data_IF_985264668783
#
_entry.id   IF_985264668783
#
_cell.length_a   1.000
_cell.length_b   1.000
_cell.length_c   1.000
_cell.angle_alpha   90.00
_cell.angle_beta   90.00
_cell.angle_gamma   90.00
#
_symmetry.space_group_name_H-M   'P 1'
#
loop_
_entity.id
_entity.type
_entity.pdbx_description
1 polymer ?
#
# COMPACT_ATOMS: atom_id res chain seq x y z
N UNK A 1 -2.93 -10.63 35.79
CA UNK A 1 -2.29 -10.62 34.46
C UNK A 1 -2.43 -12.07 34.36
N UNK A 2 -3.02 -12.87 33.24
CA UNK A 2 -2.72 -13.88 32.57
C UNK A 2 -1.68 -13.96 31.53
N UNK A 3 -0.64 -14.32 31.89
CA UNK A 3 0.14 -14.18 30.54
C UNK A 3 -0.25 -15.93 29.86
N UNK A 4 -0.87 -15.00 28.61
CA UNK A 4 -1.06 -16.05 27.67
C UNK A 4 -0.24 -16.69 27.21
N UNK A 5 0.06 -18.06 27.13
CA UNK A 5 1.22 -18.72 26.87
C UNK A 5 1.10 -18.47 25.33
N UNK A 6 2.20 -17.72 24.68
CA UNK A 6 1.68 -17.72 22.87
C UNK A 6 2.15 -18.82 22.87
N UNK A 7 1.37 -20.03 22.03
CA UNK A 7 1.24 -21.46 21.15
C UNK A 7 2.21 -21.19 20.15
N UNK A 8 3.05 -21.66 19.99
CA UNK A 8 4.24 -21.88 19.26
C UNK A 8 3.72 -22.57 17.94
N UNK A 9 3.90 -22.80 16.40
CA UNK A 9 2.76 -23.50 15.82
C UNK A 9 3.96 -24.58 15.52
N UNK A 10 3.60 -25.77 15.53
CA UNK A 10 4.53 -27.15 14.89
C UNK A 10 4.58 -27.04 13.69
N UNK A 11 3.35 -26.45 12.62
CA UNK A 11 3.10 -26.74 11.49
C UNK A 11 3.21 -26.06 10.66
N UNK A 12 3.59 -25.98 9.30
CA UNK A 12 2.74 -25.12 8.51
C UNK A 12 1.26 -24.01 8.60
N UNK A 13 0.48 -25.43 8.19
CA UNK A 13 -0.45 -24.93 8.20
C UNK A 13 -0.78 -24.16 9.77
N UNK A 14 -0.47 -24.55 10.85
CA UNK A 14 -0.92 -23.83 11.90
C UNK A 14 -0.41 -22.68 11.92
N UNK A 15 1.29 -22.48 11.72
CA UNK A 15 1.82 -20.95 11.44
C UNK A 15 0.86 -20.02 10.24
N UNK A 16 0.20 -21.15 8.99
CA UNK A 16 -0.76 -20.19 7.99
C UNK A 16 -1.74 -19.82 8.96
N UNK A 17 -3.11 -20.56 9.79
CA UNK A 17 -3.94 -20.28 10.12
C UNK A 17 -3.67 -18.86 10.95
N UNK A 18 -2.84 -18.23 11.52
CA UNK A 18 -2.40 -17.44 12.59
C UNK A 18 -2.34 -16.22 11.71
N UNK A 19 -1.82 -16.41 10.52
CA UNK A 19 -1.93 -15.11 9.24
C UNK A 19 -3.20 -15.11 8.29
N UNK A 20 -3.41 -16.48 8.09
CA UNK A 20 -4.53 -15.88 6.58
C UNK A 20 -5.73 -15.02 7.34
N UNK A 21 -6.30 -14.85 7.89
CA UNK A 21 -7.50 -14.06 8.04
C UNK A 21 -6.92 -12.29 8.11
N UNK A 22 -5.87 -11.68 8.39
CA UNK A 22 -5.05 -9.81 8.31
C UNK A 22 -4.50 -10.40 6.89
N UNK A 23 -3.83 -11.32 6.62
CA UNK A 23 -3.34 -11.89 5.32
C UNK A 23 -4.42 -11.34 4.08
N UNK A 24 -5.79 -12.20 4.04
CA UNK A 24 -6.71 -12.11 2.83
C UNK A 24 -7.16 -11.22 3.16
N UNK A 25 -7.56 -10.33 3.85
CA UNK A 25 -8.34 -8.82 4.66
C UNK A 25 -7.14 -7.73 3.70
N UNK A 26 -6.05 -8.14 3.58
CA UNK A 26 -4.76 -6.91 3.28
C UNK A 26 -4.58 -7.34 1.83
N UNK A 27 -5.28 -8.36 1.43
CA UNK A 27 -4.93 -9.29 -0.36
C UNK A 27 -6.25 -8.42 -0.66
N UNK A 28 -7.59 -8.24 0.05
CA UNK A 28 -9.01 -7.82 -0.54
C UNK A 28 -9.11 -6.39 -0.97
N UNK A 29 -7.91 -5.66 -0.69
CA UNK A 29 -7.96 -4.11 -0.41
C UNK A 29 -6.75 -3.72 -1.92
N UNK A 30 -5.96 -4.89 -2.15
CA UNK A 30 -5.33 -4.46 -3.53
C UNK A 30 -5.51 -5.40 -4.48
N UNK A 31 -6.50 -6.89 -4.34
CA UNK A 31 -6.52 -7.45 -5.41
C UNK A 31 -7.63 -6.64 -6.73
N UNK A 32 -8.05 -5.28 -6.73
CA UNK A 32 -8.49 -4.76 -7.52
C UNK A 32 -7.22 -4.18 -8.07
N UNK A 33 -7.03 -3.45 -7.33
CA UNK A 33 -5.68 -2.42 -7.88
C UNK A 33 -4.62 -3.34 -8.77
N UNK A 34 -4.38 -4.63 -8.51
CA UNK A 34 -3.45 -5.36 -9.24
C UNK A 34 -4.40 -6.25 -10.61
N UNK A 35 -5.71 -6.37 -10.46
CA UNK A 35 -6.49 -6.40 -11.27
C UNK A 35 -6.09 -5.83 -12.44
N UNK A 36 -6.99 -3.99 -12.47
CA UNK A 36 -6.83 -3.36 -13.40
C UNK A 36 -5.39 -3.05 -14.29
N UNK A 37 -4.07 -3.08 -13.10
CA UNK A 37 -2.92 -2.78 -13.47
C UNK A 37 -2.13 -4.11 -14.46
N UNK A 38 -3.05 -5.61 -14.61
CA UNK A 38 -2.85 -6.62 -15.25
C UNK A 38 -3.44 -6.64 -16.31
N UNK A 39 -4.86 -6.29 -16.70
CA UNK A 39 -5.24 -6.26 -17.47
C UNK A 39 -4.70 -4.91 -18.47
N UNK A 40 -4.33 -3.82 -17.91
CA UNK A 40 -3.80 -2.73 -18.65
C UNK A 40 -2.43 -3.07 -19.33
N UNK A 41 -1.33 -3.83 -18.47
CA UNK A 41 -0.53 -4.23 -19.14
C UNK A 41 -0.55 -5.55 -20.21
N UNK A 42 -1.73 -6.48 -20.33
CA UNK A 42 -2.01 -7.23 -21.15
C UNK A 42 -2.54 -6.56 -22.77
N UNK A 43 -3.27 -5.41 -22.21
CA UNK A 43 -3.87 -4.69 -23.66
C UNK A 43 -2.61 -3.99 -23.77
N UNK A 44 -1.94 -3.58 -23.25
CA UNK A 44 -0.21 -2.52 -23.72
C UNK A 44 0.42 -3.54 -24.48
N UNK A 45 0.85 -5.17 -24.35
CA UNK A 45 1.51 -6.19 -24.95
C UNK A 45 0.56 -5.98 -26.53
N UNK A 46 -0.68 -6.20 -26.26
CA UNK A 46 -1.51 -6.49 -27.42
C UNK A 46 -1.51 -5.19 -28.53
N UNK A 47 -1.76 -3.91 -28.07
CA UNK A 47 -1.83 -3.07 -28.74
C UNK A 47 -0.56 -2.70 -29.45
N UNK A 48 1.15 -2.96 -28.75
CA UNK A 48 2.46 -3.15 -29.14
C UNK A 48 2.44 -4.28 -30.44
N UNK A 49 2.10 -5.49 -29.87
CA UNK A 49 1.93 -6.57 -31.11
C UNK A 49 1.12 -6.24 -32.38
N UNK A 50 -0.12 -5.22 -32.39
CA UNK A 50 -0.63 -4.98 -33.54
C UNK A 50 -0.03 -3.80 -34.46
N UNK A 51 1.19 -3.28 -33.68
CA UNK A 51 1.92 -2.53 -34.04
C UNK A 51 3.07 -2.66 -34.86
N UNK A 52 3.61 -3.58 -34.59
CA UNK A 52 4.85 -4.50 -35.06
C UNK A 52 4.08 -5.37 -36.05
N UNK A 53 3.35 -5.72 -35.85
CA UNK A 53 2.65 -6.67 -36.80
C UNK A 53 3.80 -8.17 -36.91
N UNK A 54 4.06 -8.61 -35.95
CA UNK A 54 5.29 -9.26 -35.74
C UNK A 54 3.64 -10.56 -34.58
N UNK A 55 3.37 -11.42 -34.97
CA UNK A 55 2.70 -12.48 -34.34
C UNK A 55 2.89 -13.55 -32.99
N UNK A 56 4.52 -13.51 -33.07
CA UNK A 56 5.68 -13.98 -32.81
C UNK A 56 5.69 -13.65 -31.03
N UNK A 57 5.95 -11.98 -31.52
CA UNK A 57 6.55 -11.50 -30.07
C UNK A 57 5.31 -11.10 -28.90
N UNK A 58 4.21 -11.29 -29.34
CA UNK A 58 3.03 -11.45 -27.97
C UNK A 58 2.72 -12.58 -27.32
N UNK A 59 3.23 -13.46 -27.85
CA UNK A 59 3.33 -14.64 -26.96
C UNK A 59 4.32 -14.65 -25.97
N UNK A 60 5.78 -14.69 -26.08
CA UNK A 60 6.79 -14.57 -25.27
C UNK A 60 6.81 -13.08 -24.46
N UNK A 61 6.06 -11.65 -24.71
CA UNK A 61 6.01 -10.84 -24.19
C UNK A 61 4.93 -11.23 -22.86
N UNK A 62 3.95 -11.65 -23.32
CA UNK A 62 2.89 -12.21 -22.16
C UNK A 62 3.67 -12.54 -20.89
N UNK A 63 4.19 -14.12 -21.61
CA UNK A 63 4.46 -14.95 -20.54
C UNK A 63 5.68 -13.82 -19.42
N UNK A 64 6.23 -13.16 -20.28
CA UNK A 64 7.47 -12.70 -19.41
C UNK A 64 6.72 -11.42 -18.48
N UNK A 65 5.92 -10.68 -18.98
CA UNK A 65 5.05 -9.71 -18.21
C UNK A 65 4.16 -10.37 -16.80
N UNK A 66 3.60 -11.83 -17.19
CA UNK A 66 2.79 -12.81 -15.94
C UNK A 66 3.83 -13.20 -15.70
N UNK A 67 5.53 -13.59 -15.64
CA UNK A 67 6.05 -13.82 -14.63
C UNK A 67 7.09 -12.66 -13.84
N UNK A 68 6.75 -11.29 -14.11
CA UNK A 68 7.23 -10.21 -13.46
C UNK A 68 5.97 -10.25 -12.60
N UNK A 69 4.57 -10.03 -13.02
CA UNK A 69 3.66 -9.80 -12.45
C UNK A 69 3.11 -10.81 -11.32
N UNK A 70 4.12 -12.06 -11.15
CA UNK A 70 3.82 -12.85 -10.36
C UNK A 70 4.81 -12.60 -9.16
N UNK A 71 6.47 -12.53 -9.52
CA UNK A 71 7.05 -12.03 -9.01
C UNK A 71 6.73 -10.92 -7.86
N UNK A 72 6.31 -9.70 -8.58
CA UNK A 72 5.79 -8.46 -7.86
C UNK A 72 5.10 -8.97 -6.65
N UNK A 73 3.71 -9.44 -6.95
CA UNK A 73 2.63 -10.39 -5.99
C UNK A 73 3.61 -11.52 -4.96
N UNK A 74 4.27 -12.34 -5.23
CA UNK A 74 4.89 -13.52 -4.23
C UNK A 74 5.65 -12.78 -3.45
N UNK A 75 6.66 -10.87 -3.91
CA UNK A 75 7.22 -10.35 -2.75
C UNK A 75 6.66 -9.75 -1.78
N UNK A 76 5.31 -8.74 -2.15
CA UNK A 76 3.56 -8.13 -1.44
C UNK A 76 3.85 -9.12 -0.32
N UNK A 77 3.40 -10.83 -0.96
CA UNK A 77 2.63 -11.47 -0.42
C UNK A 77 3.48 -12.07 0.74
N UNK A 78 4.80 -12.25 0.47
CA UNK A 78 6.12 -12.34 1.61
C UNK A 78 5.85 -11.24 2.82
N UNK A 79 5.85 -10.10 2.26
CA UNK A 79 6.48 -8.78 3.24
C UNK A 79 5.33 -8.89 4.05
N UNK A 80 3.85 -8.70 2.79
CA UNK A 80 2.78 -8.74 4.07
C UNK A 80 2.79 -9.84 4.70
N UNK A 81 3.07 -10.90 5.26
CA UNK A 81 3.04 -12.13 5.74
C UNK A 81 3.81 -12.01 6.43
N UNK A 82 5.11 -11.64 6.52
CA UNK A 82 6.48 -11.16 7.57
C UNK A 82 5.62 -9.89 8.64
N UNK A 83 4.95 -9.05 8.07
CA UNK A 83 4.56 -7.71 8.95
C UNK A 83 3.41 -8.05 10.15
N UNK A 84 2.40 -9.13 9.39
CA UNK A 84 1.47 -9.67 10.53
C UNK A 84 1.95 -10.34 11.22
N UNK A 85 2.93 -11.36 11.09
CA UNK A 85 3.95 -12.50 11.61
C UNK A 85 4.46 -11.00 12.82
N UNK A 86 5.16 -9.75 12.37
CA UNK A 86 5.94 -9.38 13.68
C UNK A 86 4.68 -8.53 14.27
N UNK A 87 3.63 -8.14 13.44
CA UNK A 87 2.43 -7.10 14.40
C UNK A 87 1.78 -8.33 15.52
N UNK A 88 2.28 -9.68 15.37
CA UNK A 88 1.90 -10.43 16.22
C UNK A 88 2.80 -10.75 17.41
N UNK A 89 3.54 -10.27 17.44
CA UNK A 89 4.73 -9.97 18.43
C UNK A 89 5.66 -11.38 18.09
N UNK A 90 5.32 -12.00 17.09
CA UNK A 90 5.93 -13.66 16.95
C UNK A 90 6.89 -13.69 16.14
N UNK A 91 8.18 -14.32 16.91
CA UNK A 91 9.34 -14.85 15.88
C UNK A 91 9.41 -15.55 14.98
N UNK A 92 9.92 -15.31 13.57
CA UNK A 92 10.18 -15.80 12.42
C UNK A 92 10.78 -17.19 12.99
N UNK A 93 10.11 -18.36 12.44
CA UNK A 93 10.46 -19.41 12.21
C UNK A 93 11.06 -20.14 11.08
N UNK A 94 11.95 -21.50 10.48
CA UNK A 94 11.39 -22.17 9.52
C UNK A 94 10.19 -22.42 9.21
N UNK A 95 9.27 -23.29 10.27
CA UNK A 95 7.65 -23.56 10.32
C UNK A 95 7.06 -22.02 9.50
N UNK A 96 7.23 -20.99 10.14
CA UNK A 96 6.70 -19.59 9.13
C UNK A 96 6.92 -19.37 7.53
N UNK A 97 8.13 -19.43 7.58
CA UNK A 97 8.76 -19.35 5.76
C UNK A 97 7.83 -20.73 5.20
N UNK A 98 7.90 -21.40 5.65
CA UNK A 98 7.47 -22.67 4.48
C UNK A 98 5.94 -22.51 5.09
N UNK A 99 4.93 -22.29 5.82
CA UNK A 99 3.57 -21.71 5.52
C UNK A 99 3.47 -20.98 4.50
N UNK A 100 4.32 -19.41 4.36
CA UNK A 100 4.57 -18.62 3.24
C UNK A 100 4.14 -19.35 2.16
N UNK A 101 5.36 -19.87 1.91
CA UNK A 101 5.55 -21.07 0.38
C UNK A 101 4.75 -21.84 0.43
N UNK A 102 4.22 -22.77 1.17
CA UNK A 102 3.12 -23.68 1.15
C UNK A 102 1.73 -23.44 0.85
N UNK A 103 1.67 -22.36 1.89
CA UNK A 103 -0.32 -22.57 1.90
C UNK A 103 -0.24 -20.56 1.30
N UNK A 104 0.56 -19.67 0.91
CA UNK A 104 0.13 -18.99 -0.15
C UNK A 104 1.16 -18.83 -1.38
N UNK A 105 2.24 -18.80 -1.49
CA UNK A 105 2.84 -18.43 -2.85
C UNK A 105 2.60 -19.68 -3.89
N UNK A 106 3.07 -21.18 -3.17
CA UNK A 106 2.75 -21.97 -4.37
C UNK A 106 0.79 -21.73 -4.62
N UNK A 107 -0.29 -21.90 -4.02
CA UNK A 107 -1.45 -22.04 -4.48
C UNK A 107 -1.33 -20.84 -5.46
N UNK A 108 -1.15 -19.56 -5.06
CA UNK A 108 -0.67 -18.26 -5.82
C UNK A 108 -0.45 -18.56 -7.33
N UNK A 109 0.65 -19.06 -7.59
CA UNK A 109 1.60 -19.44 -9.01
C UNK A 109 0.32 -20.11 -9.79
N UNK A 110 -0.30 -21.12 -8.96
CA UNK A 110 -1.11 -22.19 -9.66
C UNK A 110 -2.13 -21.37 -10.33
N UNK A 111 -3.24 -20.67 -9.17
CA UNK A 111 -4.07 -19.80 -9.83
C UNK A 111 -3.82 -18.91 -10.89
N UNK A 112 -2.43 -18.29 -11.09
CA UNK A 112 -1.84 -17.33 -11.86
C UNK A 112 -1.47 -18.22 -13.14
N UNK A 113 -0.96 -19.49 -13.38
CA UNK A 113 -0.93 -20.42 -14.78
C UNK A 113 -2.19 -20.57 -14.83
N UNK A 114 -3.60 -21.14 -14.52
CA UNK A 114 -4.91 -20.99 -14.76
C UNK A 114 -5.34 -19.97 -15.59
N UNK A 115 -5.15 -18.60 -14.86
CA UNK A 115 -5.68 -17.62 -15.21
C UNK A 115 -5.49 -16.90 -16.40
N UNK A 116 -4.20 -17.36 -16.58
CA UNK A 116 -3.07 -16.82 -17.92
C UNK A 116 -3.91 -17.93 -18.96
N UNK A 117 -3.59 -19.03 -19.00
CA UNK A 117 -4.65 -20.19 -20.05
C UNK A 117 -5.56 -19.58 -20.14
N UNK A 118 -6.69 -19.46 -18.94
CA UNK A 118 -8.22 -19.14 -19.63
C UNK A 118 -8.30 -18.00 -20.49
N UNK A 119 -7.05 -16.84 -19.88
CA UNK A 119 -7.13 -15.55 -20.71
C UNK A 119 -6.63 -15.40 -22.53
N UNK A 120 -5.45 -16.20 -22.07
CA UNK A 120 -5.25 -16.87 -23.68
C UNK A 120 -6.47 -17.58 -24.67
N UNK A 121 -7.13 -18.21 -23.87
CA UNK A 121 -8.35 -18.87 -24.63
C UNK A 121 -9.68 -18.02 -24.66
N UNK A 122 -9.83 -17.35 -24.01
CA UNK A 122 -10.84 -16.28 -24.32
C UNK A 122 -10.00 -15.16 -25.21
N UNK A 123 -9.00 -14.68 -24.91
CA UNK A 123 -8.46 -13.60 -26.46
C UNK A 123 -8.22 -14.55 -27.82
N UNK A 124 -7.66 -16.04 -27.77
CA UNK A 124 -8.21 -16.75 -29.46
C UNK A 124 -9.54 -16.55 -29.43
N UNK A 125 -10.37 -16.87 -29.15
CA UNK A 125 -11.96 -17.17 -29.06
C UNK A 125 -12.15 -15.47 -30.00
N UNK A 126 -11.57 -14.66 -28.88
CA UNK A 126 -12.21 -13.11 -29.50
C UNK A 126 -11.73 -12.42 -30.66
N UNK A 127 -10.71 -13.27 -31.01
CA UNK A 127 -9.48 -12.25 -32.13
C UNK A 127 -9.14 -13.63 -33.56
N UNK A 128 -9.98 -14.77 -33.48
CA UNK A 128 -9.67 -15.53 -34.44
C UNK A 128 -8.21 -15.77 -34.71
N UNK A 129 -7.75 -15.57 -33.61
CA UNK A 129 -5.63 -15.53 -34.31
C UNK A 129 -5.59 -16.89 -33.94
N UNK A 130 -4.66 -17.04 -35.03
CA UNK A 130 -4.02 -18.77 -35.05
C UNK A 130 -3.01 -18.46 -34.08
N UNK A 131 -3.04 -18.25 -32.50
CA UNK A 131 -1.44 -18.54 -32.10
C UNK A 131 -1.78 -20.05 -31.34
N UNK A 132 -0.34 -20.49 -31.40
CA UNK A 132 0.24 -22.18 -30.95
C UNK A 132 -0.23 -22.03 -29.43
N UNK A 133 -1.70 -21.65 -29.22
CA UNK A 133 -1.72 -22.22 -27.18
C UNK A 133 -0.58 -22.75 -26.53
N UNK A 134 -0.41 -24.21 -27.56
CA UNK A 134 0.05 -25.35 -26.58
C UNK A 134 1.61 -24.75 -25.91
N UNK A 135 2.22 -24.32 -27.16
CA UNK A 135 3.50 -23.61 -26.86
C UNK A 135 3.69 -22.37 -26.10
N UNK A 136 2.78 -21.41 -26.34
CA UNK A 136 2.97 -20.69 -25.25
C UNK A 136 2.77 -21.00 -23.76
N UNK A 137 1.48 -21.51 -23.81
CA UNK A 137 1.05 -22.38 -22.27
C UNK A 137 2.55 -23.41 -21.80
N UNK A 138 2.93 -24.14 -22.70
CA UNK A 138 3.93 -24.98 -22.20
C UNK A 138 5.69 -23.88 -21.75
N UNK A 139 5.58 -22.75 -22.27
CA UNK A 139 6.68 -21.87 -21.87
C UNK A 139 6.34 -20.99 -20.69
N UNK A 140 4.75 -20.56 -20.27
CA UNK A 140 4.48 -20.21 -19.63
C UNK A 140 5.00 -21.13 -18.19
N UNK A 141 4.03 -22.44 -18.29
CA UNK A 141 4.51 -23.53 -17.16
C UNK A 141 6.26 -23.19 -16.58
N UNK A 142 6.90 -23.67 -17.75
CA UNK A 142 8.08 -23.64 -17.40
C UNK A 142 8.86 -22.43 -16.40
N UNK A 143 8.71 -21.37 -16.96
CA UNK A 143 9.24 -19.72 -16.31
C UNK A 143 8.42 -19.99 -14.84
N UNK A 144 7.28 -20.50 -14.68
CA UNK A 144 6.26 -19.84 -13.32
C UNK A 144 7.24 -21.32 -12.79
N UNK A 145 7.47 -22.24 -13.06
CA UNK A 145 7.77 -23.21 -12.21
C UNK A 145 9.31 -22.94 -11.95
N UNK A 146 10.28 -22.12 -12.54
CA UNK A 146 11.20 -21.71 -12.41
C UNK A 146 11.26 -20.60 -11.38
N UNK A 147 10.28 -19.39 -11.09
CA UNK A 147 9.68 -18.49 -10.16
C UNK A 147 9.59 -19.20 -9.25
N UNK A 148 8.58 -20.57 -9.08
CA UNK A 148 8.35 -21.59 -7.94
C UNK A 148 9.65 -21.83 -6.60
N UNK A 149 10.49 -22.40 -7.75
CA UNK A 149 11.58 -23.08 -7.13
C UNK A 149 12.67 -21.50 -6.70
N UNK A 150 13.10 -20.64 -7.60
CA UNK A 150 13.25 -19.37 -6.75
C UNK A 150 13.13 -18.87 -5.92
N UNK A 151 11.71 -18.75 -5.70
CA UNK A 151 10.99 -18.49 -4.18
C UNK A 151 11.13 -19.26 -3.09
N UNK A 152 11.30 -20.40 -3.31
CA UNK A 152 11.32 -21.72 -2.59
C UNK A 152 12.69 -21.30 -1.77
N UNK A 153 13.76 -21.15 -2.78
CA UNK A 153 15.44 -21.22 -2.09
C UNK A 153 15.64 -19.77 -1.58
N UNK A 154 14.84 -19.01 -1.97
CA UNK A 154 14.80 -17.51 -1.42
C UNK A 154 14.17 -17.36 0.11
N UNK A 155 12.94 -18.26 0.29
CA UNK A 155 12.56 -18.56 2.06
C UNK A 155 13.40 -19.60 2.58
N UNK A 156 13.78 -20.61 2.14
CA UNK A 156 15.09 -21.45 2.70
C UNK A 156 16.20 -21.07 3.17
N UNK A 157 16.87 -19.77 2.36
CA UNK A 157 17.89 -18.78 2.88
C UNK A 157 17.09 -18.48 3.95
N UNK A 158 16.05 -17.12 3.67
CA UNK A 158 15.54 -16.46 4.56
C UNK A 158 15.41 -17.12 6.27
N UNK A 159 14.59 -18.28 5.69
CA UNK A 159 14.74 -20.01 6.92
C UNK A 159 15.89 -19.52 7.91
N UNK A 160 17.05 -19.78 7.26
CA UNK A 160 18.57 -20.13 7.61
C UNK A 160 19.50 -18.98 8.23
N UNK A 161 19.18 -18.04 8.18
CA UNK A 161 20.20 -16.65 8.15
C UNK A 161 19.21 -16.30 9.82
N UNK A 162 17.60 -16.58 9.24
CA UNK A 162 17.09 -16.28 10.64
C UNK A 162 17.51 -16.90 11.88
N UNK A 163 17.72 -18.17 11.56
CA UNK A 163 18.16 -19.32 12.53
C UNK A 163 19.11 -19.14 13.30
N UNK A 164 20.63 -18.68 12.20
CA UNK A 164 22.04 -17.85 12.08
C UNK A 164 21.92 -16.79 13.20
N UNK A 165 21.43 -15.75 12.91
CA UNK A 165 21.33 -14.47 13.62
C UNK A 165 20.28 -14.66 15.24
N UNK A 166 19.44 -15.48 15.06
CA UNK A 166 19.29 -15.89 16.46
C UNK A 166 19.92 -16.70 17.23
N UNK A 167 20.98 -17.84 17.01
CA UNK A 167 21.58 -18.08 18.28
C UNK A 167 22.75 -17.62 18.12
N UNK A 168 23.38 -16.63 18.10
CA UNK A 168 24.77 -16.18 18.75
C UNK A 168 24.16 -15.44 19.43
N UNK A 169 23.01 -14.53 19.52
CA UNK A 169 22.23 -13.65 20.55
C UNK A 169 22.02 -14.64 22.00
N UNK A 170 21.13 -15.71 22.25
CA UNK A 170 21.20 -16.47 22.70
C UNK A 170 22.40 -17.11 23.62
N UNK A 171 23.59 -17.58 22.81
CA UNK A 171 24.30 -17.81 23.74
C UNK A 171 25.23 -16.77 24.35
N UNK A 172 25.24 -15.91 23.82
CA UNK A 172 25.85 -14.76 23.92
C UNK A 172 25.11 -13.99 25.79
N UNK A 173 23.68 -14.52 25.44
CA UNK A 173 22.99 -13.30 26.60
C UNK A 173 23.30 -14.46 27.98
N UNK A 174 23.33 -15.81 27.49
CA UNK A 174 23.74 -17.17 28.50
C UNK A 174 25.41 -16.76 28.81
N UNK A 175 26.14 -16.52 27.89
CA UNK A 175 27.36 -16.10 28.52
C UNK A 175 27.71 -14.80 28.90
N UNK A 176 27.00 -13.79 29.11
CA UNK A 176 26.86 -12.37 29.37
C UNK A 176 26.30 -12.12 30.83
N UNK A 177 26.27 -13.04 31.34
CA UNK A 177 26.03 -13.40 33.15
C UNK A 177 27.58 -13.19 33.50
N UNK A 178 28.77 -13.04 33.00
CA UNK A 178 29.97 -13.57 33.60
C UNK A 178 30.93 -12.13 33.00
N UNK A 179 30.59 -11.48 32.83
CA UNK A 179 31.10 -10.26 31.91
C UNK A 179 30.87 -8.88 32.15
N UNK A 180 30.87 -7.93 32.60
CA UNK A 180 30.22 -6.11 32.30
C UNK A 180 31.06 -5.96 31.24
N UNK A 181 30.39 -5.70 29.75
CA UNK A 181 30.71 -4.85 28.92
C UNK A 181 30.23 -4.47 28.46
N UNK A 182 30.47 -3.01 27.68
CA UNK A 182 29.56 -1.71 27.19
C UNK A 182 28.89 -1.70 25.90
N UNK A 183 27.92 -1.11 25.60
CA UNK A 183 26.75 -0.74 25.18
C UNK A 183 27.09 -1.80 23.78
N UNK A 184 26.02 -2.24 23.04
CA UNK A 184 25.75 -2.82 21.86
C UNK A 184 24.12 -1.88 21.23
N UNK A 185 24.60 -1.00 19.65
CA UNK A 185 23.52 -0.11 19.32
C UNK A 185 22.17 -1.33 18.90
N UNK A 186 21.25 -1.04 19.67
CA UNK A 186 19.70 -1.98 20.33
C UNK A 186 18.99 -1.96 18.66
N UNK A 187 19.01 -3.26 18.13
CA UNK A 187 17.96 -3.31 16.78
C UNK A 187 16.33 -2.86 17.39
N UNK A 188 16.33 -2.15 16.59
CA UNK A 188 14.49 -1.30 16.28
C UNK A 188 13.41 -2.14 16.42
N UNK A 189 12.74 -2.72 17.30
CA UNK A 189 11.47 -3.61 16.94
C UNK A 189 10.77 -3.20 15.36
N UNK A 190 9.70 -3.88 15.08
CA UNK A 190 8.75 -2.98 14.21
C UNK A 190 7.08 -3.09 15.28
N UNK A 191 7.42 -3.29 16.64
CA UNK A 191 6.23 -3.48 17.50
C UNK A 191 6.02 -2.17 18.26
N UNK A 192 5.74 -0.70 17.66
CA UNK A 192 5.97 -0.33 18.96
C UNK A 192 4.28 0.72 18.94
N UNK A 193 4.42 0.74 20.45
CA UNK A 193 3.14 1.50 20.24
C UNK A 193 3.06 3.13 20.56
N UNK A 194 1.95 3.59 20.23
CA UNK A 194 2.31 5.12 19.84
C UNK A 194 3.02 5.55 21.37
N UNK A 195 2.84 5.74 22.24
CA UNK A 195 3.46 5.81 23.68
C UNK A 195 5.10 5.47 23.63
N UNK A 196 5.29 4.47 22.93
CA UNK A 196 6.67 4.08 23.04
C UNK A 196 7.54 4.68 21.95
N UNK A 197 7.18 4.93 20.97
CA UNK A 197 7.09 5.96 19.86
C UNK A 197 7.33 7.38 20.33
N UNK A 198 6.00 7.84 20.94
CA UNK A 198 6.57 8.94 21.64
C UNK A 198 7.87 9.09 22.76
N UNK A 199 7.74 8.16 23.72
CA UNK A 199 8.87 8.39 24.29
C UNK A 199 10.42 8.16 23.29
N UNK A 200 10.56 7.34 22.30
CA UNK A 200 11.96 7.36 21.87
C UNK A 200 11.98 8.54 21.02
N UNK A 201 11.28 9.59 20.88
CA UNK A 201 11.18 10.67 19.69
C UNK A 201 11.93 11.49 20.68
N UNK A 202 11.22 11.60 22.30
CA UNK A 202 11.62 12.68 23.32
C UNK A 202 13.08 12.21 23.75
N UNK A 203 13.70 11.00 23.53
CA UNK A 203 14.61 10.55 24.14
C UNK A 203 15.74 10.87 22.91
N UNK A 204 15.51 10.82 21.68
CA UNK A 204 16.52 11.77 20.62
C UNK A 204 16.42 12.98 20.84
N UNK A 205 15.48 13.55 20.84
CA UNK A 205 15.53 15.16 21.63
C UNK A 205 16.65 15.47 22.58
N UNK A 206 16.55 14.65 23.86
CA UNK A 206 17.32 14.55 24.84
C UNK A 206 18.75 14.15 24.66
N UNK A 207 19.22 13.32 23.66
CA UNK A 207 20.64 12.92 23.20
C UNK A 207 21.68 13.64 22.82
N UNK A 208 21.35 14.89 21.85
CA UNK A 208 21.82 15.41 21.17
C UNK A 208 22.39 16.94 22.30
N UNK A 209 23.93 16.86 21.93
CA UNK A 209 24.10 18.64 21.88
C UNK A 209 23.57 19.56 21.91
N UNK A 210 23.28 21.05 22.22
CA UNK A 210 22.60 22.04 21.57
C UNK A 210 23.10 22.24 19.98
N UNK A 211 24.08 21.75 19.27
CA UNK A 211 24.42 22.00 18.34
C UNK A 211 24.32 20.97 17.41
N UNK A 212 23.55 19.99 17.88
CA UNK A 212 23.82 18.71 17.04
C UNK A 212 22.11 18.19 17.07
N UNK A 213 20.96 18.60 16.89
CA UNK A 213 19.96 17.94 17.20
C UNK A 213 19.31 17.66 16.15
N UNK A 214 18.47 16.52 16.19
CA UNK A 214 17.72 16.19 14.86
C UNK A 214 16.66 16.99 14.41
N UNK A 215 17.04 17.92 13.48
CA UNK A 215 16.08 19.53 12.50
C UNK A 215 15.46 18.65 11.46
N UNK A 216 14.71 19.11 11.22
CA UNK A 216 13.76 19.23 9.66
C UNK A 216 13.66 20.44 9.01
N UNK A 217 14.36 20.04 7.71
CA UNK A 217 14.19 21.34 6.46
C UNK A 217 12.85 20.92 5.39
N UNK A 218 11.80 21.80 5.35
CA UNK A 218 11.28 21.72 4.13
C UNK A 218 11.48 22.76 3.45
N UNK A 219 11.27 22.30 2.00
CA UNK A 219 11.81 23.20 0.62
C UNK A 219 10.62 22.94 0.36
N UNK A 220 9.69 23.72 -0.19
CA UNK A 220 8.81 24.24 -1.38
C UNK A 220 9.03 25.16 -2.49
N UNK A 221 9.37 24.43 -3.51
CA UNK A 221 9.86 25.45 -4.67
C UNK A 221 8.50 24.97 -5.94
N UNK A 222 8.06 26.70 -6.08
CA UNK A 222 7.40 26.76 -7.13
C UNK A 222 8.02 27.39 -8.30
N UNK A 223 8.05 26.22 -9.29
CA UNK A 223 8.34 26.65 -10.97
C UNK A 223 7.61 27.45 -11.76
N UNK A 224 8.48 27.62 -12.31
CA UNK A 224 7.88 28.63 -13.63
C UNK A 224 6.16 27.87 -14.34
N UNK A 225 6.17 26.63 -14.19
CA UNK A 225 4.95 26.39 -14.82
C UNK A 225 3.94 26.37 -13.82
N UNK A 226 4.38 26.73 -12.27
CA UNK A 226 3.34 26.85 -11.43
C UNK A 226 3.30 24.90 -10.09
N UNK A 227 4.19 24.75 -10.85
CA UNK A 227 4.32 23.39 -10.48
C UNK A 227 5.00 23.51 -9.25
N UNK A 228 4.28 22.98 -8.43
CA UNK A 228 5.23 23.30 -6.50
C UNK A 228 5.61 22.06 -6.27
N UNK A 229 7.16 21.95 -6.24
CA UNK A 229 7.61 20.61 -5.48
C UNK A 229 8.21 20.74 -4.06
N UNK A 230 7.77 19.91 -3.29
CA UNK A 230 8.00 19.60 -1.83
C UNK A 230 8.88 18.95 -1.67
N UNK A 231 9.85 19.12 -1.19
CA UNK A 231 11.15 18.30 -0.32
C UNK A 231 11.40 18.43 1.26
N UNK A 232 11.52 17.30 2.11
CA UNK A 232 11.92 17.11 2.76
C UNK A 232 13.06 16.39 3.67
N UNK A 233 13.78 16.88 4.04
CA UNK A 233 15.11 16.02 4.61
C UNK A 233 15.21 16.70 6.17
N UNK A 234 16.11 15.80 6.10
CA UNK A 234 16.12 15.52 8.06
C UNK A 234 17.78 15.64 8.17
N UNK A 235 17.91 16.70 8.97
CA UNK A 235 19.68 16.66 9.53
C UNK A 235 20.18 16.86 10.81
N UNK A 236 21.18 16.76 10.92
CA UNK A 236 21.58 17.04 12.67
C UNK A 236 22.25 15.75 12.55
N UNK A 237 22.93 15.13 13.95
CA UNK A 237 23.53 13.72 14.39
C UNK A 237 23.36 12.63 13.66
N UNK A 238 24.46 11.93 13.28
CA UNK A 238 24.20 10.89 11.93
C UNK A 238 23.16 9.55 12.65
N UNK A 239 23.69 9.87 13.97
CA UNK A 239 22.90 8.52 14.79
C UNK A 239 21.33 8.34 15.13
N UNK A 240 21.46 9.84 15.95
CA UNK A 240 20.00 10.95 16.02
C UNK A 240 19.21 10.16 14.97
N UNK A 241 19.41 10.91 13.58
CA UNK A 241 19.20 11.02 12.43
C UNK A 241 18.50 9.73 12.05
N UNK A 242 19.39 8.69 12.05
CA UNK A 242 19.31 7.42 11.63
C UNK A 242 17.97 6.56 12.91
N UNK A 243 17.93 6.81 13.88
CA UNK A 243 16.99 6.45 14.81
C UNK A 243 15.84 7.39 13.96
N UNK A 244 16.17 8.61 14.45
CA UNK A 244 14.33 9.33 14.08
C UNK A 244 13.78 8.52 12.20
N UNK A 245 14.27 8.95 11.71
CA UNK A 245 14.12 8.00 10.20
C UNK A 245 13.38 6.82 10.10
N UNK A 246 14.01 6.36 11.26
CA UNK A 246 13.44 4.86 11.51
C UNK A 246 12.41 4.39 12.28
N UNK A 247 11.80 6.14 13.14
CA UNK A 247 10.64 5.51 14.03
C UNK A 247 9.66 6.03 13.18
N UNK A 248 10.27 7.44 12.25
CA UNK A 248 9.20 8.16 11.26
C UNK A 248 8.48 7.02 10.10
N UNK A 249 9.50 5.88 9.77
CA UNK A 249 9.07 5.04 8.99
C UNK A 249 8.00 4.02 9.76
N UNK A 250 8.26 3.79 11.07
CA UNK A 250 7.20 2.69 11.89
C UNK A 250 6.28 3.79 12.21
N UNK A 251 6.12 4.99 12.33
CA UNK A 251 4.80 5.82 12.69
C UNK A 251 4.09 6.21 11.36
N UNK A 252 4.64 6.37 10.00
CA UNK A 252 3.77 6.19 9.21
C UNK A 252 3.35 4.97 8.41
N UNK A 253 4.00 3.82 9.14
CA UNK A 253 3.23 2.92 8.51
C UNK A 253 1.68 2.44 9.31
N UNK A 254 1.88 2.86 10.59
CA UNK A 254 0.67 2.59 11.42
C UNK A 254 -0.37 3.51 10.97
N UNK A 255 0.06 4.89 10.77
CA UNK A 255 -0.83 5.72 9.93
C UNK A 255 -1.29 5.39 9.09
N UNK A 256 -1.07 4.01 8.39
CA UNK A 256 -1.57 3.53 7.00
C UNK A 256 -1.15 4.04 5.61
N UNK A 257 0.06 4.12 5.79
CA UNK A 257 1.77 4.42 4.89
C UNK A 257 1.82 3.25 4.37
N UNK A 258 1.50 2.92 3.17
CA UNK A 258 1.98 1.43 3.22
C UNK A 258 3.67 1.23 2.12
N UNK A 259 4.37 2.34 1.87
CA UNK A 259 5.09 2.06 0.90
C UNK A 259 6.56 2.80 2.17
N UNK A 260 7.95 2.40 1.62
CA UNK A 260 8.92 2.32 2.32
C UNK A 260 9.12 3.88 1.87
N UNK A 261 9.11 3.86 0.18
CA UNK A 261 9.35 5.15 -0.31
C UNK A 261 8.11 6.14 0.25
N UNK A 262 9.25 7.70 0.73
CA UNK A 262 8.81 8.68 1.04
C UNK A 262 7.74 8.22 2.83
N UNK A 263 8.59 7.72 3.11
CA UNK A 263 7.05 7.01 4.49
C UNK A 263 7.49 8.39 5.79
N UNK A 264 9.16 8.60 5.49
CA UNK A 264 9.74 9.60 6.15
C UNK A 264 8.80 11.41 6.29
N UNK A 265 8.71 11.62 4.56
CA UNK A 265 7.83 12.43 4.24
C UNK A 265 6.47 12.66 4.25
N UNK A 266 5.67 11.48 4.09
CA UNK A 266 4.45 11.35 4.68
C UNK A 266 4.15 11.42 6.40
N UNK A 267 4.99 11.19 7.43
CA UNK A 267 5.25 11.11 8.33
C UNK A 267 5.37 12.65 8.91
N UNK A 268 6.46 13.74 8.19
CA UNK A 268 7.01 14.48 8.76
C UNK A 268 5.19 15.83 7.88
N UNK A 269 5.09 15.27 6.84
CA UNK A 269 3.57 16.07 6.23
C UNK A 269 2.38 16.07 7.25
N UNK A 270 2.12 15.36 7.85
CA UNK A 270 1.42 14.78 8.98
C UNK A 270 1.26 15.49 10.28
N UNK A 271 2.81 15.73 10.41
CA UNK A 271 2.84 16.71 11.68
C UNK A 271 3.15 18.27 11.45
N UNK A 272 3.65 18.30 10.27
CA UNK A 272 2.84 19.81 9.61
C UNK A 272 1.72 20.16 9.63
N UNK A 273 0.61 19.12 9.07
CA UNK A 273 -0.21 19.24 9.05
C UNK A 273 -1.30 19.58 10.29
N UNK A 274 -0.77 18.68 11.63
CA UNK A 274 -1.38 18.31 12.91
C UNK A 274 -0.66 20.01 13.62
N UNK A 275 0.69 20.46 13.19
CA UNK A 275 0.90 21.51 14.29
C UNK A 275 -0.06 23.01 13.07
N UNK A 276 -0.11 23.09 12.18
CA UNK A 276 -0.65 24.09 11.41
C UNK A 276 -2.86 24.03 12.27
N UNK A 277 -2.49 22.94 12.19
CA UNK A 277 -4.98 22.96 12.80
C UNK A 277 -4.55 23.17 14.45
N UNK A 278 -3.56 22.87 15.03
CA UNK A 278 -3.33 23.35 16.59
C UNK A 278 -2.70 24.87 16.66
N UNK A 279 -2.63 25.21 15.42
CA UNK A 279 -1.85 26.87 15.50
C UNK A 279 -0.79 26.94 16.32
N UNK A 280 0.19 26.12 16.25
CA UNK A 280 1.55 25.61 16.80
C UNK A 280 2.54 26.28 15.88
N UNK A 281 2.20 26.34 14.95
CA UNK A 281 3.08 27.27 13.50
C UNK A 281 3.46 28.24 14.08
N UNK A 282 2.31 29.30 15.21
CA UNK A 282 2.66 30.36 15.81
C UNK A 282 3.49 30.64 17.23
N UNK A 283 3.82 29.28 17.30
CA UNK A 283 4.66 29.45 19.06
C UNK A 283 5.89 29.52 18.26
N UNK A 284 6.47 30.87 19.01
CA UNK A 284 8.06 31.12 18.77
C UNK A 284 9.24 29.98 19.02
N UNK A 285 9.03 28.72 20.06
CA UNK A 285 9.65 27.79 19.91
C UNK A 285 9.52 26.75 19.45
N UNK A 286 8.34 26.76 18.57
CA UNK A 286 7.95 25.61 17.81
C UNK A 286 7.25 25.95 16.70
N UNK A 287 7.42 27.17 16.01
CA UNK A 287 7.36 27.41 14.35
C UNK A 287 8.49 26.82 13.73
N UNK A 288 8.03 26.66 12.67
CA UNK A 288 8.91 26.25 11.70
C UNK A 288 9.49 27.81 11.03
N UNK A 289 10.63 27.81 11.17
CA UNK A 289 10.94 29.47 11.06
C UNK A 289 11.46 29.15 9.58
N UNK A 290 10.53 30.47 8.94
CA UNK A 290 11.50 30.71 7.55
C UNK A 290 12.60 30.88 7.35
N UNK A 291 13.41 30.39 6.59
CA UNK A 291 15.10 30.27 6.68
C UNK A 291 16.26 31.31 5.29
N UNK A 292 14.90 31.58 4.91
CA UNK A 292 14.79 32.68 3.31
C UNK A 292 14.07 32.34 2.34
N UNK A 293 14.33 33.08 1.10
CA UNK A 293 13.96 32.86 0.25
C UNK A 293 15.28 32.61 -0.71
N UNK A 294 15.51 31.44 -1.47
CA UNK A 294 16.96 31.56 -2.44
C UNK A 294 17.05 31.50 -3.79
N UNK A 295 17.30 32.57 -4.58
CA UNK A 295 17.40 33.68 -5.58
C UNK A 295 18.68 32.48 -6.54
N UNK A 296 17.41 31.26 -7.39
CA UNK A 296 18.90 30.57 -8.07
C UNK A 296 18.65 31.38 -9.59
N UNK A 297 19.93 31.55 -9.93
CA UNK A 297 20.72 31.83 -10.97
C UNK A 297 19.41 33.17 -11.61
N UNK A 298 19.13 34.40 -11.09
CA UNK A 298 18.77 35.73 -11.78
C UNK A 298 17.24 35.45 -12.33
N UNK A 299 16.53 34.34 -11.50
CA UNK A 299 15.13 34.31 -11.67
C UNK A 299 14.64 33.99 -10.60
N UNK A 300 13.21 34.83 -9.98
CA UNK A 300 12.53 34.38 -8.89
C UNK A 300 12.05 33.41 -8.95
N UNK A 301 12.98 32.34 -8.36
CA UNK A 301 11.97 30.72 -8.39
C UNK A 301 11.54 30.90 -6.52
N UNK A 302 10.17 31.39 -5.93
CA UNK A 302 10.59 31.87 -4.54
C UNK A 302 10.32 30.19 -3.94
N UNK A 303 11.84 29.98 -3.66
CA UNK A 303 11.67 28.74 -2.57
C UNK A 303 11.28 29.16 -1.28
N UNK A 304 9.99 28.66 -1.25
CA UNK A 304 10.20 28.79 1.04
C UNK A 304 10.84 27.60 1.78
N UNK A 305 11.84 28.05 2.31
CA UNK A 305 12.14 27.07 3.03
C UNK A 305 11.67 27.32 5.09
N UNK A 306 11.72 25.99 5.04
CA UNK A 306 11.05 25.76 6.93
C UNK A 306 11.91 25.26 7.44
N UNK A 307 11.79 25.44 8.32
CA UNK A 307 13.29 24.95 9.50
C UNK A 307 12.79 24.08 10.95
N UNK A 308 13.17 23.24 11.32
CA UNK A 308 12.60 23.40 12.91
C UNK A 308 14.14 22.40 13.98
N UNK A 309 14.32 22.79 14.20
CA UNK A 309 15.69 22.06 15.16
C UNK A 309 14.62 21.05 16.59
N UNK A 310 13.48 20.97 16.03
CA UNK A 310 12.07 20.46 17.46
C UNK A 310 11.58 18.94 16.92
N UNK A 311 11.89 18.69 15.31
CA UNK A 311 11.28 17.67 14.79
C UNK A 311 11.10 16.38 15.88
N UNK A 312 12.09 16.02 16.50
CA UNK A 312 11.64 14.97 17.44
C UNK A 312 10.66 14.86 18.41
N UNK A 313 10.75 16.33 19.58
CA UNK A 313 10.06 17.10 20.10
C UNK A 313 8.32 16.86 19.52
N UNK A 314 8.30 17.44 18.36
CA UNK A 314 7.03 17.38 17.03
C UNK A 314 6.58 16.39 17.38
N UNK A 315 7.70 15.35 16.72
CA UNK A 315 7.05 13.52 16.41
C UNK A 315 5.96 13.04 18.05
N UNK A 316 6.93 13.57 18.92
CA UNK A 316 6.68 13.15 20.15
C UNK A 316 5.08 13.34 20.55
N UNK A 317 5.13 15.28 20.70
CA UNK A 317 3.44 15.52 20.53
C UNK A 317 2.45 14.89 19.68
N UNK A 318 3.39 15.04 18.46
CA UNK A 318 2.18 14.06 17.67
C UNK A 318 1.57 12.73 17.99
N UNK A 319 2.36 12.03 18.70
CA UNK A 319 2.18 10.81 18.65
C UNK A 319 1.00 10.67 20.49
N UNK A 320 1.39 12.03 20.66
CA UNK A 320 0.49 11.70 22.17
C UNK A 320 -1.12 12.55 21.83
N UNK A 321 -0.80 13.57 20.36
CA UNK A 321 -2.48 13.96 20.26
C UNK A 321 -2.85 12.30 19.73
N UNK A 322 -2.26 11.43 18.86
CA UNK A 322 -2.63 10.09 18.26
C UNK A 322 -3.37 9.42 19.25
N UNK A 323 -2.58 9.17 20.24
CA UNK A 323 -2.94 8.60 21.71
C UNK A 323 -4.49 8.98 21.78
N UNK A 324 -4.35 10.74 22.34
CA UNK A 324 -5.55 11.34 23.04
C UNK A 324 -6.75 10.95 22.06
N UNK A 325 -6.52 10.74 20.58
CA UNK A 325 -7.62 10.31 19.63
C UNK A 325 -8.40 9.04 19.34
N UNK A 326 -7.53 8.52 20.06
CA UNK A 326 -7.57 6.79 20.08
C UNK A 326 -7.59 6.09 19.22
N UNK A 327 -6.49 6.69 18.34
CA UNK A 327 -6.11 6.53 16.84
C UNK A 327 -5.43 5.33 16.94
N UNK A 328 -5.72 4.14 15.94
CA UNK A 328 -5.94 2.69 16.05
C UNK A 328 -4.09 2.81 15.63
N UNK A 329 -3.46 1.81 16.62
CA UNK A 329 -2.02 1.98 16.43
C UNK A 329 -1.66 0.85 15.13
N UNK A 330 -2.83 0.73 14.13
CA UNK A 330 -2.20 -0.12 12.97
C UNK A 330 -4.05 0.57 12.22
N UNK A 331 -3.63 1.51 11.64
CA UNK A 331 -4.98 1.65 10.79
C UNK A 331 -5.16 1.04 9.38
N UNK A 332 -4.35 -0.37 9.26
CA UNK A 332 -4.20 -1.46 8.74
C UNK A 332 -5.40 -2.63 9.20
N UNK A 333 -5.84 -2.61 10.40
CA UNK A 333 -6.65 -3.34 10.80
C UNK A 333 -8.08 -3.10 11.13
N UNK A 334 -8.42 -2.07 10.90
CA UNK A 334 -9.60 -1.41 10.55
C UNK A 334 -10.16 -0.88 8.77
N UNK A 335 -10.90 -1.39 7.97
CA UNK A 335 -12.00 -1.00 7.08
C UNK A 335 -13.08 -1.09 8.16
N UNK A 336 -13.30 0.55 8.69
CA UNK A 336 -14.82 0.16 9.54
C UNK A 336 -15.42 -1.09 9.04
N UNK A 337 -15.34 -2.03 9.83
CA UNK A 337 -16.51 -3.07 10.19
C UNK A 337 -17.70 -2.63 10.22
N UNK A 338 -18.52 -1.28 10.28
CA UNK A 338 -19.32 -1.37 10.56
C UNK A 338 -19.87 -0.68 8.56
N UNK A 339 -19.01 -0.19 7.52
CA UNK A 339 -19.04 -0.27 6.47
C UNK A 339 -18.76 -1.51 5.21
N UNK A 340 -17.94 -2.24 5.61
CA UNK A 340 -18.08 -3.28 5.08
C UNK A 340 -19.05 -4.20 5.64
N UNK A 341 -19.38 -4.32 6.84
CA UNK A 341 -20.19 -5.56 6.88
C UNK A 341 -21.96 -5.43 6.57
N UNK A 342 -21.95 -4.11 6.24
CA UNK A 342 -23.25 -3.58 5.62
C UNK A 342 -23.28 -3.41 3.59
N UNK A 343 -22.44 -2.90 2.62
CA UNK A 343 -21.72 -2.80 1.94
C UNK A 343 -21.58 -4.61 1.22
N UNK A 344 -21.01 -5.47 1.69
CA UNK A 344 -21.00 -6.74 1.37
C UNK A 344 -22.68 -7.59 0.79
N UNK A 345 -23.88 -7.03 2.11
CA UNK A 345 -25.16 -7.20 1.30
C UNK A 345 -25.12 -6.22 0.33
N UNK A 346 -25.11 -5.32 -0.50
CA UNK A 346 -25.59 -4.40 -0.88
C UNK A 346 -25.24 -4.94 -2.53
N UNK A 347 -23.97 -5.31 -2.45
CA UNK A 347 -22.88 -5.49 -3.71
C UNK A 347 -23.51 -7.32 -4.25
N UNK A 348 -24.39 -7.65 -3.25
CA UNK A 348 -25.08 -8.88 -3.96
C UNK A 348 -26.58 -8.91 -3.87
N UNK A 349 -27.10 -7.69 -3.25
CA UNK A 349 -28.15 -7.11 -4.30
C UNK A 349 -28.60 -6.82 -5.86
N UNK A 350 -27.28 -6.18 -5.96
CA UNK A 350 -27.10 -5.21 -7.20
C UNK A 350 -26.96 -6.25 -8.23
N UNK A 351 -27.82 -6.96 -8.72
CA UNK A 351 -27.50 -7.96 -10.03
C UNK A 351 -26.95 -6.96 -11.28
N UNK A 352 -27.12 -5.98 -10.97
CA UNK A 352 -26.39 -4.98 -12.42
C UNK A 352 -24.77 -4.75 -11.99
N UNK A 353 -23.88 -5.03 -12.87
CA UNK A 353 -22.31 -4.68 -12.89
C UNK A 353 -22.20 -3.15 -12.61
N UNK A 354 -23.33 -2.39 -13.47
CA UNK A 354 -22.75 -0.87 -13.56
C UNK A 354 -22.97 -0.18 -12.04
N UNK A 355 -24.26 -1.22 -11.07
CA UNK A 355 -24.82 -0.17 -9.85
C UNK A 355 -23.60 -0.69 -9.12
N UNK A 356 -23.00 -2.16 -9.15
CA UNK A 356 -21.83 -2.75 -7.76
C UNK A 356 -20.42 -1.68 -8.28
N UNK A 357 -20.04 -1.16 -9.72
CA UNK A 357 -19.25 -0.26 -10.11
C UNK A 357 -19.56 1.23 -9.35
N UNK A 358 -20.80 1.61 -9.71
CA UNK A 358 -21.48 2.93 -8.80
C UNK A 358 -21.54 2.82 -7.73
N UNK A 359 -21.32 1.71 -6.82
CA UNK A 359 -21.31 1.51 -5.10
C UNK A 359 -20.11 1.48 -4.33
N UNK A 360 -18.99 0.69 -5.55
CA UNK A 360 -17.91 0.89 -5.33
C UNK A 360 -17.19 2.12 -4.81
N UNK A 361 -17.15 3.12 -6.51
CA UNK A 361 -17.05 4.47 -6.22
C UNK A 361 -17.93 5.47 -5.45
N UNK A 362 -18.62 5.18 -4.72
CA UNK A 362 -19.26 5.96 -3.70
C UNK A 362 -18.85 5.45 -2.22
N UNK A 363 -18.51 4.07 -1.96
CA UNK A 363 -17.83 3.45 -1.16
C UNK A 363 -16.39 4.48 -0.50
N UNK A 364 -15.63 4.58 -1.71
CA UNK A 364 -14.41 5.61 -1.82
C UNK A 364 -14.50 6.75 -0.85
N UNK A 365 -15.37 7.35 -1.93
CA UNK A 365 -15.79 9.01 -1.41
C UNK A 365 -17.56 8.84 -1.62
N UNK A 366 -18.17 8.96 -0.71
CA UNK A 366 -19.72 9.11 -0.44
C UNK A 366 -20.18 10.45 -1.20
N UNK A 367 -19.90 11.50 -1.06
CA UNK A 367 -19.79 12.97 -1.12
C UNK A 367 -19.35 13.30 -3.07
N UNK A 368 -19.25 12.12 -4.05
CA UNK A 368 -18.41 12.09 -5.06
C UNK A 368 -19.60 12.72 -6.09
N UNK A 369 -19.39 13.65 -6.87
CA UNK A 369 -20.51 14.42 -7.68
C UNK A 369 -20.83 12.94 -8.73
N UNK A 370 -22.19 12.55 -9.52
CA UNK A 370 -21.98 12.21 -11.01
C UNK A 370 -21.72 12.31 -11.63
N UNK A 371 -20.35 13.48 -11.95
CA UNK A 371 -19.48 13.31 -12.89
C UNK A 371 -18.13 13.04 -12.43
N UNK A 372 -17.99 12.90 -11.33
CA UNK A 372 -16.41 12.45 -10.80
C UNK A 372 -16.89 10.87 -10.36
N UNK A 373 -17.65 10.15 -9.88
CA UNK A 373 -18.65 8.51 -10.52
C UNK A 373 -17.83 8.25 -11.56
N UNK A 374 -18.34 9.44 -12.51
CA UNK A 374 -18.51 8.93 -14.26
C UNK A 374 -16.62 8.70 -14.17
N UNK A 375 -15.66 9.55 -14.01
CA UNK A 375 -14.73 9.78 -14.30
C UNK A 375 -14.23 8.43 -13.21
N UNK A 376 -13.94 8.43 -12.13
CA UNK A 376 -13.95 7.03 -11.60
C UNK A 376 -14.10 5.46 -12.57
N UNK A 377 -15.21 5.68 -13.12
CA UNK A 377 -16.12 4.47 -13.83
C UNK A 377 -15.42 4.46 -15.20
N UNK A 378 -14.54 5.28 -15.45
CA UNK A 378 -13.84 5.50 -16.68
C UNK A 378 -12.28 4.97 -16.38
N UNK A 379 -12.18 5.16 -15.61
CA UNK A 379 -10.16 5.09 -15.03
C UNK A 379 -10.16 3.46 -14.37
N UNK A 380 -11.62 3.03 -13.74
CA UNK A 380 -11.23 1.68 -12.97
C UNK A 380 -11.68 0.84 -14.53
N UNK A 381 -12.40 0.91 -15.29
CA UNK A 381 -12.16 0.32 -16.53
C UNK A 381 -13.13 -0.82 -16.61
N UNK A 382 -13.69 -1.20 -15.08
CA UNK A 382 -14.01 -2.59 -15.19
C UNK A 382 -15.30 -3.06 -15.06
N UNK A 383 -16.06 -2.07 -16.04
CA UNK A 383 -17.33 -2.30 -16.35
C UNK A 383 -17.51 -1.67 -17.71
N UNK A 384 -18.73 -2.87 -18.39
CA UNK A 384 -18.92 -2.26 -19.52
C UNK A 384 -20.15 -1.31 -19.37
N UNK A 385 -20.44 -0.31 -20.69
CA UNK A 385 -21.46 0.72 -20.60
C UNK A 385 -22.64 0.05 -21.31
N UNK A 386 -23.44 -0.22 -20.79
CA UNK A 386 -24.87 -0.68 -21.15
C UNK A 386 -25.45 -0.03 -22.28
N UNK A 387 -25.50 -0.80 -22.96
CA UNK A 387 -26.02 -0.83 -24.49
C UNK A 387 -26.81 0.70 -24.98
N UNK A 388 -27.82 0.61 -23.91
CA UNK A 388 -29.06 2.08 -23.54
C UNK A 388 -28.37 3.25 -23.25
N UNK A 389 -26.53 3.44 -23.04
CA UNK A 389 -26.25 4.23 -22.69
C UNK A 389 -25.04 4.82 -24.00
N UNK A 390 -25.05 3.86 -24.39
CA UNK A 390 -23.85 4.19 -25.94
C UNK A 390 -24.45 4.58 -27.33
N UNK A 391 -23.82 5.07 -27.62
CA UNK A 391 -24.09 5.36 -29.24
C UNK A 391 -24.07 4.34 -30.26
N UNK A 392 -24.38 3.27 -29.42
CA UNK A 392 -24.08 2.39 -30.72
C UNK A 392 -22.67 2.04 -31.23
N UNK A 393 -22.06 2.62 -31.21
CA UNK A 393 -20.48 2.95 -31.79
C UNK A 393 -19.66 1.88 -30.94
N UNK A 394 -19.04 0.88 -31.25
CA UNK A 394 -17.92 0.03 -30.71
C UNK A 394 -16.61 0.52 -30.14
N UNK A 395 -16.56 0.96 -29.40
CA UNK A 395 -15.19 1.24 -28.82
C UNK A 395 -15.24 2.37 -27.93
N UNK A 396 -16.81 3.65 -27.51
CA UNK A 396 -16.81 4.66 -26.75
C UNK A 396 -17.33 3.94 -25.40
N UNK A 397 -16.10 3.82 -24.58
CA UNK A 397 -16.39 3.32 -23.39
C UNK A 397 -16.40 4.69 -22.46
N UNK A 398 -16.53 6.03 -22.97
CA UNK A 398 -16.47 6.83 -21.90
C UNK A 398 -18.02 7.61 -21.72
N UNK A 399 -17.94 6.55 -19.56
CA UNK A 399 -19.61 7.51 -18.99
C UNK A 399 -19.27 8.41 -18.92
N UNK A 400 -18.40 9.25 -18.95
CA UNK A 400 -17.77 11.13 -18.53
C UNK A 400 -18.22 11.48 -20.21
N UNK A 401 -18.36 11.04 -21.49
CA UNK A 401 -19.02 11.94 -22.56
C UNK A 401 -20.56 11.24 -22.57
N UNK A 402 -21.16 9.95 -21.96
CA UNK A 402 -22.29 9.70 -21.96
C UNK A 402 -23.20 10.51 -21.19
N UNK A 403 -22.37 10.64 -20.10
CA UNK A 403 -23.29 11.92 -18.63
C UNK A 403 -23.49 13.33 -19.49
N UNK A 404 -22.42 13.66 -20.34
CA UNK A 404 -22.42 15.35 -20.86
C UNK A 404 -23.46 15.08 -21.74
N UNK A 405 -24.52 14.04 -22.42
CA UNK A 405 -25.42 14.06 -23.58
C UNK A 405 -26.36 14.43 -22.70
N UNK A 406 -26.99 15.20 -23.23
CA UNK A 406 -28.41 15.02 -22.25
C UNK A 406 -29.87 14.12 -22.70
N UNK A 407 -29.61 13.58 -23.86
CA UNK A 407 -30.26 12.47 -23.90
C UNK A 407 -30.51 11.00 -23.23
N UNK A 408 -28.97 11.02 -22.71
CA UNK A 408 -28.51 9.88 -21.21
C UNK A 408 -27.81 10.18 -20.23
N UNK A 409 -27.97 11.51 -20.25
CA UNK A 409 -27.52 12.22 -18.32
C UNK A 409 -28.92 11.37 -17.06
N UNK A 410 -29.91 11.50 -18.09
CA UNK A 410 -30.95 11.36 -16.55
C UNK A 410 -30.88 9.93 -16.82
N UNK A 411 -30.20 9.29 -17.31
CA UNK A 411 -30.31 7.37 -17.25
C UNK A 411 -29.38 6.80 -16.09
N UNK A 412 -28.49 7.95 -16.16
CA UNK A 412 -27.02 7.91 -15.49
C UNK A 412 -27.46 8.58 -14.46
N UNK A 413 -28.13 9.48 -14.19
CA UNK A 413 -27.89 10.11 -12.86
C UNK A 413 -29.34 9.02 -11.91
N UNK A 414 -30.13 8.63 -12.42
CA UNK A 414 -30.89 7.92 -11.88
C UNK A 414 -30.55 6.39 -11.25
N UNK A 415 -29.30 5.63 -11.90
CA UNK A 415 -28.66 4.74 -11.96
C UNK A 415 -27.80 4.91 -10.34
N UNK A 416 -27.52 5.96 -10.31
CA UNK A 416 -26.22 6.94 -9.26
C UNK A 416 -27.42 6.72 -8.17
N UNK A 417 -28.43 7.48 -7.83
CA UNK A 417 -29.10 8.31 -7.49
C UNK A 417 -29.98 6.95 -6.62
N UNK A 418 -30.17 6.06 -7.58
CA UNK A 418 -30.26 4.40 -6.59
C UNK A 418 -29.51 4.21 -5.84
N UNK A 419 -28.24 4.26 -5.89
CA UNK A 419 -27.42 3.58 -5.13
C UNK A 419 -26.95 4.39 -4.13
N UNK A 420 -27.29 5.74 -3.69
CA UNK A 420 -27.47 6.49 -3.06
C UNK A 420 -28.08 6.25 -1.88
N UNK A 421 -29.68 6.48 -2.52
CA UNK A 421 -30.76 6.28 -2.24
C UNK A 421 -30.70 5.07 -1.29
N UNK A 422 -29.72 3.95 -1.65
CA UNK A 422 -29.88 2.56 -0.76
C UNK A 422 -28.83 2.59 -0.01
N UNK A 423 -27.66 3.68 0.35
CA UNK A 423 -26.51 3.63 0.99
C UNK A 423 -27.39 4.31 2.00
N UNK A 424 -28.09 5.72 1.88
CA UNK A 424 -28.75 6.54 2.37
C UNK A 424 -29.26 5.39 3.84
N UNK A 425 -30.53 4.63 2.96
CA UNK A 425 -31.41 3.64 4.16
C UNK A 425 -30.79 2.94 4.84
N UNK A 426 -29.34 2.25 4.35
CA UNK A 426 -28.19 1.53 5.36
C UNK A 426 -27.70 2.29 6.70
N UNK A 427 -28.03 3.69 6.53
CA UNK A 427 -26.68 4.65 7.62
C UNK A 427 -25.77 4.93 6.66
N UNK A 428 -25.49 4.71 5.78
CA UNK A 428 -23.82 4.91 4.98
C UNK A 428 -23.46 6.67 4.44
N UNK A 429 -25.15 6.74 4.05
CA UNK A 429 -24.75 8.56 3.80
C UNK A 429 -25.68 9.59 4.68
N UNK A 430 -25.38 10.54 4.96
CA UNK A 430 -26.17 11.89 5.51
C UNK A 430 -27.08 11.76 4.22
N UNK A 431 -28.26 12.24 5.17
CA UNK A 431 -29.89 12.69 4.22
C UNK A 431 -29.73 13.90 3.84
N UNK A 432 -29.26 14.51 2.46
CA UNK A 432 -29.85 15.79 2.41
C UNK A 432 -30.91 15.91 1.76
#
# INVERSE_FOLDING_TARGET
>A
MLSSTRVVPQTSTQAWDFIQKDYTLRLSLFASEWAEGHLSSWNAVFAEGRKRRNAGYVGSTLVEMEIADANKRAQWAYQTSCEIWDIQGRTKSRVFFRAVFECCLQPMFSVREGCFKSELELCQKRTSAFYDLSMICGHMKREMDKTRAKWNTKLEIAARDYEHEWQPTQVQELRKDRTPAAPVPAQISAVFGWKELETRFRNIQSKAPTQDKVSALFTATESRSGSVTEEWRVVGNPACRVEFEQLATIAARKLGYATSENAITYWLSRVREWMQREKLDKSRDLAWLPTGYEDFEGHRNTAQHLFTERISDLSAMFCTELIARDTPESALSRPSERSEAVVRPLLNTYRSEIKRAILIQLTKNPDASDLNICRGLDADGAVEMPKTWSNGRPGERQFVNAYRDASRRRKIEVAISKVRGDLRKQGLMEGR
#
